data_IF_329069555881
#
_entry.id   IF_329069555881
#
_cell.length_a   1.000
_cell.length_b   1.000
_cell.length_c   1.000
_cell.angle_alpha   90.00
_cell.angle_beta   90.00
_cell.angle_gamma   90.00
#
_symmetry.space_group_name_H-M   'P 1'
#
loop_
_entity.id
_entity.type
_entity.pdbx_description
1 polymer ?
#
# COMPACT_ATOMS: atom_id res chain seq x y z
N UNK A 1 8.22 -31.35 -6.37
CA UNK A 1 8.57 -30.71 -5.83
C UNK A 1 8.09 -29.30 -4.81
N UNK A 2 8.68 -29.57 -3.49
CA UNK A 2 8.06 -28.86 -2.56
C UNK A 2 7.65 -27.63 -2.99
N UNK A 3 6.48 -26.97 -2.79
CA UNK A 3 6.27 -25.74 -2.85
C UNK A 3 6.85 -24.43 -1.52
N UNK A 4 8.04 -24.24 -1.94
CA UNK A 4 8.56 -23.58 -1.01
C UNK A 4 7.52 -22.61 -0.67
N UNK A 5 7.64 -21.82 0.45
CA UNK A 5 6.89 -20.62 0.76
C UNK A 5 7.53 -19.39 -0.23
N UNK A 6 6.52 -18.61 -1.13
CA UNK A 6 7.39 -17.77 -1.71
C UNK A 6 8.01 -16.90 -0.81
N UNK A 7 9.35 -16.54 -0.46
CA UNK A 7 10.09 -15.28 0.10
C UNK A 7 8.94 -14.46 -0.13
N UNK A 8 8.70 -13.26 0.74
CA UNK A 8 8.14 -12.19 0.48
C UNK A 8 8.95 -11.25 -0.29
N UNK A 9 8.63 -10.69 -1.32
CA UNK A 9 9.04 -9.53 -2.15
C UNK A 9 9.26 -8.47 -1.54
N UNK A 10 10.50 -7.65 -1.15
CA UNK A 10 10.79 -6.51 -0.48
C UNK A 10 11.72 -5.66 -1.66
N UNK A 11 10.72 -4.31 -1.99
CA UNK A 11 11.68 -3.51 -3.08
C UNK A 11 12.03 -1.92 -1.86
N UNK A 12 13.25 -1.65 -1.65
CA UNK A 12 13.70 -0.65 -0.55
C UNK A 12 15.09 0.12 -1.46
N UNK A 13 14.87 1.42 -1.04
CA UNK A 13 15.78 2.27 -0.69
C UNK A 13 17.64 1.51 -0.26
N UNK A 14 18.49 1.42 -0.76
CA UNK A 14 19.45 0.69 -0.08
C UNK A 14 20.21 1.84 0.76
N UNK A 15 20.22 2.00 2.21
CA UNK A 15 20.23 2.82 3.15
C UNK A 15 21.82 3.23 3.19
N UNK A 16 23.00 2.28 1.95
CA UNK A 16 24.34 3.20 1.55
C UNK A 16 24.31 4.34 0.98
N UNK A 17 23.16 4.73 0.26
CA UNK A 17 22.88 6.32 -0.33
C UNK A 17 22.54 7.23 0.67
N UNK A 18 22.21 6.93 1.94
CA UNK A 18 21.79 8.34 3.22
C UNK A 18 22.78 8.71 3.27
N UNK A 19 24.60 8.83 3.07
CA UNK A 19 25.56 9.32 2.70
C UNK A 19 26.02 10.31 2.22
N UNK A 20 25.00 9.85 1.10
CA UNK A 20 25.51 11.35 -0.32
C UNK A 20 24.71 12.70 -0.09
N UNK A 21 25.31 13.38 -0.84
CA UNK A 21 24.62 14.82 -0.70
C UNK A 21 23.02 15.50 -1.48
N UNK A 22 22.87 13.91 -2.15
CA UNK A 22 21.44 14.12 -3.10
C UNK A 22 20.54 12.09 -2.32
N UNK A 23 19.87 12.68 -2.55
CA UNK A 23 18.36 12.06 -1.88
C UNK A 23 18.32 11.30 -3.05
N UNK A 24 17.85 9.85 -2.13
CA UNK A 24 17.50 8.79 -4.15
C UNK A 24 16.53 9.24 -4.49
N UNK A 25 16.10 8.75 -5.53
CA UNK A 25 15.06 9.44 -6.24
C UNK A 25 14.61 8.09 -7.14
N UNK A 26 13.27 8.37 -7.13
CA UNK A 26 12.32 7.57 -7.72
C UNK A 26 11.22 8.03 -8.93
N UNK A 27 11.48 7.90 -9.56
CA UNK A 27 9.89 8.42 -10.72
C UNK A 27 9.36 7.11 -11.31
N UNK A 28 8.47 6.61 -10.65
CA UNK A 28 7.05 5.39 -11.52
C UNK A 28 5.99 6.16 -11.82
N UNK A 29 6.40 7.16 -12.52
CA UNK A 29 5.34 7.18 -13.56
C UNK A 29 5.52 6.19 -15.06
N UNK A 30 4.48 6.22 -15.81
CA UNK A 30 4.57 5.94 -17.27
C UNK A 30 3.99 6.48 -18.37
N UNK A 31 5.16 6.85 -19.71
CA UNK A 31 4.41 7.28 -20.65
C UNK A 31 3.14 6.76 -21.28
N UNK A 32 2.56 5.39 -20.88
CA UNK A 32 1.28 5.01 -21.01
C UNK A 32 0.08 5.25 -20.39
N UNK A 33 -0.90 5.40 -20.58
CA UNK A 33 -2.34 5.62 -19.10
C UNK A 33 -2.12 6.93 -18.84
N UNK A 34 -2.01 8.15 -19.72
CA UNK A 34 -1.47 9.68 -19.28
C UNK A 34 -0.86 9.53 -18.05
N UNK A 35 0.78 8.54 -18.40
CA UNK A 35 1.26 9.10 -17.44
C UNK A 35 1.42 8.12 -15.87
N UNK A 36 0.62 7.00 -15.73
CA UNK A 36 0.15 6.46 -14.71
C UNK A 36 0.10 4.80 -14.49
N UNK A 37 0.58 4.61 -13.83
CA UNK A 37 0.58 2.81 -13.59
C UNK A 37 -0.66 2.15 -13.45
N UNK A 38 -1.33 1.58 -14.49
CA UNK A 38 -2.50 1.07 -14.62
C UNK A 38 -2.91 0.41 -12.99
N UNK A 39 -2.53 -0.77 -12.52
CA UNK A 39 -2.26 -0.97 -11.42
C UNK A 39 -0.85 -1.45 -10.61
N UNK A 40 -0.81 -0.89 -9.32
CA UNK A 40 0.29 -1.21 -8.61
C UNK A 40 -0.29 -2.12 -7.38
N UNK A 41 0.40 -3.49 -6.90
CA UNK A 41 -0.26 -4.25 -6.03
C UNK A 41 1.10 -4.98 -5.35
N UNK A 42 0.65 -4.78 -4.12
CA UNK A 42 2.23 -5.14 -3.00
C UNK A 42 1.29 -6.41 -2.12
N UNK A 43 1.60 -7.85 -1.93
CA UNK A 43 1.23 -8.91 -1.88
C UNK A 43 -0.15 -9.35 -2.25
N UNK A 44 -0.18 -9.97 -3.09
CA UNK A 44 -1.55 -10.52 -3.66
C UNK A 44 -1.05 -12.56 -3.64
N UNK A 45 -2.29 -12.67 -3.03
CA UNK A 45 -2.71 -14.17 -3.01
C UNK A 45 -3.47 -14.89 -4.05
N UNK A 46 -4.49 -13.85 -5.08
CA UNK A 46 -5.81 -14.45 -5.91
C UNK A 46 -4.67 -15.08 -6.88
N UNK A 47 -3.48 -15.76 -7.13
CA UNK A 47 -3.39 -16.62 -8.22
C UNK A 47 -2.96 -18.15 -7.63
N UNK A 48 -3.05 -18.69 -6.90
CA UNK A 48 -2.78 -19.53 -6.37
C UNK A 48 -3.60 -20.15 -5.00
N UNK A 49 -4.09 -21.52 -5.51
CA UNK A 49 -4.54 -22.45 -4.31
C UNK A 49 -3.72 -22.74 -2.68
N UNK A 50 -4.50 -22.39 -1.54
CA UNK A 50 -3.30 -21.90 -0.34
C UNK A 50 -2.00 -21.71 -0.28
N UNK A 51 -1.69 -20.90 -1.30
CA UNK A 51 -0.03 -20.37 -0.80
C UNK A 51 -0.17 -18.71 -0.54
N UNK A 52 0.14 -18.69 0.43
CA UNK A 52 0.28 -17.26 1.16
C UNK A 52 0.99 -16.18 0.45
N UNK A 53 1.01 -14.88 0.88
CA UNK A 53 1.50 -13.71 -0.37
C UNK A 53 2.22 -12.60 0.59
N UNK A 54 3.50 -12.23 0.39
CA UNK A 54 3.64 -11.27 1.45
C UNK A 54 4.52 -10.43 0.64
N UNK A 55 4.76 -9.07 0.88
CA UNK A 55 5.42 -7.93 -0.15
C UNK A 55 5.28 -6.75 0.79
N UNK A 56 6.51 -6.01 0.53
CA UNK A 56 6.90 -4.81 0.95
C UNK A 56 7.22 -4.08 0.06
N UNK A 57 7.33 -2.46 0.01
CA UNK A 57 7.63 -1.51 -0.51
C UNK A 57 8.37 -0.41 0.79
N UNK A 58 9.22 -0.34 0.94
CA UNK A 58 10.00 0.54 1.68
C UNK A 58 10.71 1.20 0.80
N UNK A 59 10.61 2.79 0.98
CA UNK A 59 10.73 3.90 0.46
C UNK A 59 11.22 4.72 1.09
N UNK A 60 11.69 4.67 2.76
CA UNK A 60 11.90 5.23 3.51
C UNK A 60 13.55 5.72 3.33
N UNK A 61 13.62 6.78 4.15
CA UNK A 61 15.60 7.12 3.37
C UNK A 61 15.49 8.10 1.32
N UNK A 62 14.36 7.68 0.73
CA UNK A 62 14.40 8.47 -0.34
C UNK A 62 12.90 8.97 -0.74
N UNK A 63 13.23 9.56 -1.82
CA UNK A 63 12.17 10.50 -2.63
C UNK A 63 11.22 9.85 -3.65
N UNK A 64 10.11 9.64 -3.36
CA UNK A 64 9.10 8.63 -4.58
C UNK A 64 8.23 9.72 -4.80
N UNK A 65 7.89 9.61 -6.37
CA UNK A 65 7.51 10.39 -7.20
C UNK A 65 6.38 9.40 -7.93
N UNK A 66 5.01 8.75 -7.85
CA UNK A 66 4.39 7.67 -8.15
C UNK A 66 2.89 8.20 -8.79
N UNK A 67 2.25 8.07 -9.87
CA UNK A 67 0.89 7.99 -10.43
C UNK A 67 0.15 6.76 -10.72
N UNK A 68 -0.31 6.59 -9.88
CA UNK A 68 -1.53 4.97 -9.86
C UNK A 68 -3.01 4.93 -10.34
N UNK A 69 -3.51 4.13 -11.14
CA UNK A 69 -4.65 4.66 -11.21
C UNK A 69 -5.38 3.71 -9.87
N UNK A 70 -5.05 2.14 -10.05
CA UNK A 70 -5.37 1.45 -9.40
C UNK A 70 -4.17 1.03 -8.11
N UNK A 71 -4.38 1.13 -6.69
CA UNK A 71 -3.17 0.61 -5.53
C UNK A 71 -3.91 -0.55 -4.74
N UNK A 72 -3.32 -1.32 -4.94
CA UNK A 72 -3.89 -2.76 -3.92
C UNK A 72 -2.77 -2.88 -3.05
N UNK A 73 -2.95 -2.54 -1.77
CA UNK A 73 -2.56 -3.81 -0.71
C UNK A 73 -2.81 -4.82 0.11
N UNK A 74 -2.34 -6.01 0.16
CA UNK A 74 -2.81 -7.40 1.04
C UNK A 74 -3.83 -7.86 0.11
N UNK A 75 -4.11 -8.54 -0.71
CA UNK A 75 -5.50 -9.17 -1.74
C UNK A 75 -5.02 -10.74 -1.02
N UNK A 76 -5.98 -11.05 -0.34
CA UNK A 76 -6.19 -12.66 0.21
C UNK A 76 -6.91 -13.16 -1.00
N UNK A 77 -6.87 -14.59 -1.48
CA UNK A 77 -7.03 -15.15 -2.68
C UNK A 77 -7.95 -16.53 -2.07
N UNK A 78 -8.48 -16.81 -2.91
CA UNK A 78 -8.65 -17.89 -3.16
C UNK A 78 -8.53 -18.86 -2.07
N UNK A 79 -9.46 -19.82 -1.73
CA UNK A 79 -9.41 -20.92 -0.62
C UNK A 79 -8.29 -21.02 0.47
N UNK A 80 -8.49 -19.65 0.77
CA UNK A 80 -7.81 -19.56 2.21
C UNK A 80 -6.44 -18.86 2.32
N UNK A 81 -5.54 -18.41 0.99
CA UNK A 81 -4.31 -18.11 0.71
C UNK A 81 -4.69 -16.68 1.09
N UNK A 82 -3.79 -16.34 2.28
CA UNK A 82 -3.40 -15.19 3.28
C UNK A 82 -2.59 -14.15 2.46
N UNK A 83 -2.47 -13.07 2.34
CA UNK A 83 -2.22 -12.16 1.74
C UNK A 83 -1.59 -11.08 2.96
N UNK A 84 -0.35 -10.38 2.96
CA UNK A 84 -0.02 -9.68 3.44
C UNK A 84 0.32 -8.48 2.30
N UNK A 85 0.38 -7.18 2.42
CA UNK A 85 1.23 -6.07 1.95
C UNK A 85 1.27 -4.51 2.36
N UNK A 86 2.50 -4.01 2.77
CA UNK A 86 3.20 -2.64 3.00
C UNK A 86 3.81 -2.19 2.22
N UNK A 87 3.41 -0.66 2.75
CA UNK A 87 4.25 0.06 1.55
C UNK A 87 4.47 1.48 2.71
N UNK A 88 5.85 1.77 2.71
CA UNK A 88 6.39 2.36 3.96
C UNK A 88 6.63 4.16 2.98
N UNK A 89 6.63 5.27 3.28
CA UNK A 89 7.04 6.36 2.56
C UNK A 89 7.28 7.45 3.65
N UNK A 90 8.86 7.78 3.62
CA UNK A 90 9.20 9.24 4.50
C UNK A 90 9.10 10.72 3.41
N UNK A 91 9.30 10.62 2.20
CA UNK A 91 9.08 11.40 1.36
C UNK A 91 8.66 11.55 -0.06
N UNK A 92 8.44 12.36 -0.51
CA UNK A 92 7.74 12.29 -1.97
C UNK A 92 6.40 12.59 -1.75
N UNK A 93 5.55 11.67 -3.02
CA UNK A 93 4.40 11.82 -3.11
C UNK A 93 3.61 10.51 -4.31
N UNK A 94 2.54 9.98 -3.88
CA UNK A 94 1.83 9.10 -3.88
C UNK A 94 0.35 10.10 -4.63
N UNK A 95 -0.12 9.55 -5.99
CA UNK A 95 -1.27 10.42 -6.59
C UNK A 95 -2.20 9.00 -6.85
N UNK A 96 -3.03 8.27 -6.25
CA UNK A 96 -3.81 7.65 -7.06
C UNK A 96 -5.18 7.93 -7.57
N UNK A 97 -6.09 7.65 -8.24
CA UNK A 97 -7.17 7.45 -8.03
C UNK A 97 -7.79 6.62 -7.25
N UNK A 98 -7.66 5.08 -7.19
CA UNK A 98 -8.32 4.36 -6.07
C UNK A 98 -7.39 3.56 -5.14
N UNK A 99 -7.46 3.39 -4.15
CA UNK A 99 -6.71 3.01 -3.20
C UNK A 99 -7.80 1.71 -2.19
N UNK A 100 -6.47 0.59 -2.15
CA UNK A 100 -7.58 -0.28 -1.67
C UNK A 100 -6.59 -0.92 -0.21
N UNK A 101 -6.78 -0.87 1.19
CA UNK A 101 -5.69 -1.20 1.83
C UNK A 101 -6.54 -2.64 2.87
N UNK A 102 -6.16 -3.64 2.38
CA UNK A 102 -6.88 -4.90 2.41
C UNK A 102 -7.83 -5.66 2.12
N UNK A 103 -7.92 -6.68 1.22
CA UNK A 103 -9.23 -6.76 0.64
C UNK A 103 -8.75 -8.48 0.49
N UNK A 104 -10.30 -8.90 1.27
CA UNK A 104 -10.61 -10.36 0.38
C UNK A 104 -11.37 -10.42 -0.44
N UNK A 105 -11.21 -11.08 -1.42
CA UNK A 105 -11.76 -11.19 -2.63
C UNK A 105 -12.83 -12.25 -3.44
N UNK A 106 -12.13 -13.55 -2.28
CA UNK A 106 -12.54 -14.77 -2.96
C UNK A 106 -14.01 -15.12 -1.35
N UNK A 107 -14.88 -16.02 -1.73
CA UNK A 107 -15.83 -16.35 -0.84
C UNK A 107 -15.61 -17.47 -0.04
N UNK A 108 -14.10 -18.34 -0.47
CA UNK A 108 -13.90 -19.06 0.34
C UNK A 108 -12.50 -18.84 1.75
N UNK A 109 -12.55 -17.40 1.08
CA UNK A 109 -10.85 -16.76 1.14
C UNK A 109 -10.07 -16.75 2.31
N UNK A 110 -8.78 -16.65 2.07
CA UNK A 110 -7.88 -16.24 2.43
C UNK A 110 -8.16 -14.44 3.17
N UNK A 111 -6.94 -13.95 4.31
CA UNK A 111 -7.14 -12.79 4.96
C UNK A 111 -6.23 -11.69 3.92
N UNK A 112 -6.46 -10.55 3.43
CA UNK A 112 -6.00 -9.61 3.01
C UNK A 112 -5.61 -9.02 4.05
N UNK A 113 -4.51 -8.37 4.59
CA UNK A 113 -4.19 -7.29 5.54
C UNK A 113 -3.00 -6.49 4.81
N UNK A 114 -3.60 -4.97 4.53
CA UNK A 114 -2.80 -4.18 4.09
C UNK A 114 -2.18 -3.03 5.21
N UNK A 115 -1.24 -2.54 4.99
CA UNK A 115 -0.47 -1.34 5.71
C UNK A 115 0.10 -0.44 4.98
N UNK A 116 -0.48 1.06 4.29
CA UNK A 116 0.52 2.23 4.48
C UNK A 116 1.00 2.91 5.72
N UNK A 117 2.49 2.82 5.59
CA UNK A 117 3.27 3.76 6.37
C UNK A 117 3.29 5.37 5.76
N UNK A 118 2.61 6.40 6.60
CA UNK A 118 3.49 8.08 5.73
C UNK A 118 3.75 8.72 7.24
N UNK A 119 5.62 8.67 6.55
CA UNK A 119 6.04 9.16 7.76
C UNK A 119 6.80 10.33 7.48
N UNK A 120 7.33 11.63 8.48
CA UNK A 120 7.99 12.08 7.81
C UNK A 120 9.76 11.99 7.85
N UNK A 121 10.48 12.50 6.97
CA UNK A 121 11.80 12.15 7.38
C UNK A 121 12.60 13.70 8.20
N UNK A 122 12.65 13.37 9.22
CA UNK A 122 13.47 14.32 9.87
C UNK A 122 14.88 15.04 9.62
N UNK A 123 15.05 14.20 8.82
CA UNK A 123 16.93 14.90 7.89
C UNK A 123 16.56 15.04 7.18
N UNK A 124 15.89 15.68 6.80
CA UNK A 124 16.03 16.37 5.17
C UNK A 124 14.39 17.08 5.41
N UNK A 125 13.40 17.31 6.18
CA UNK A 125 12.42 18.17 6.51
C UNK A 125 11.33 17.72 5.52
N UNK A 126 11.37 16.65 5.23
CA UNK A 126 10.66 16.41 4.11
C UNK A 126 9.19 15.36 4.75
N UNK A 127 8.30 14.97 4.14
CA UNK A 127 7.09 14.64 4.66
C UNK A 127 6.45 13.87 3.30
N UNK A 128 6.09 12.59 3.58
CA UNK A 128 5.22 11.58 2.63
C UNK A 128 4.35 11.81 2.70
N UNK A 129 3.25 12.05 1.38
CA UNK A 129 2.48 12.46 0.88
C UNK A 129 1.67 11.40 -0.17
N UNK A 130 0.12 11.09 0.72
CA UNK A 130 -0.84 10.43 -0.56
C UNK A 130 -2.08 10.94 -0.72
N UNK A 131 -2.20 11.14 -2.13
CA UNK A 131 -3.45 12.00 -2.75
C UNK A 131 -4.40 10.95 -3.70
N UNK A 132 -5.43 10.83 -2.93
CA UNK A 132 -6.58 9.62 -3.36
C UNK A 132 -7.94 10.22 -4.40
N UNK A 133 -7.51 10.13 -5.28
CA UNK A 133 -8.78 11.11 -6.33
C UNK A 133 -9.61 10.60 -6.30
N UNK A 134 -10.31 9.21 -6.36
CA UNK A 134 -11.61 9.01 -5.91
C UNK A 134 -12.09 8.25 -4.03
N UNK A 135 -11.46 7.24 -4.82
CA UNK A 135 -12.00 6.25 -2.94
C UNK A 135 -10.66 5.60 -2.72
N UNK A 136 -10.19 5.74 -1.10
CA UNK A 136 -9.52 5.20 -0.73
C UNK A 136 -10.50 4.03 0.81
N UNK A 137 -10.37 2.93 0.19
CA UNK A 137 -11.32 1.78 1.03
C UNK A 137 -10.03 0.71 1.78
N UNK A 138 -10.52 1.09 3.03
CA UNK A 138 -9.96 0.21 3.88
C UNK A 138 -10.29 -1.21 4.49
N UNK A 139 -10.18 -1.97 4.74
CA UNK A 139 -10.55 -3.81 4.66
C UNK A 139 -11.90 -4.00 3.88
N UNK A 140 -11.56 -3.44 2.86
CA UNK A 140 -12.36 -4.15 1.69
C UNK A 140 -12.51 -5.82 1.57
N UNK A 141 -14.11 -6.40 1.70
CA UNK A 141 -14.64 -7.56 1.44
C UNK A 141 -15.23 -7.64 0.56
N UNK A 142 -15.20 -8.25 -0.42
CA UNK A 142 -16.05 -8.44 -1.62
C UNK A 142 -16.77 -10.43 -1.96
N UNK A 143 -15.92 -10.58 -1.31
CA UNK A 143 -16.57 -12.23 -0.68
C UNK A 143 -17.51 -12.37 -0.05
N UNK A 144 -17.56 -13.65 0.10
CA UNK A 144 -19.13 -14.09 1.16
C UNK A 144 -18.87 -14.22 2.46
N UNK A 145 -17.47 -14.12 2.85
CA UNK A 145 -17.11 -13.87 4.76
C UNK A 145 -16.58 -13.05 4.91
N UNK A 146 -17.19 -12.69 5.78
CA UNK A 146 -17.17 -11.39 6.79
C UNK A 146 -15.67 -11.24 7.73
N UNK A 147 -15.02 -12.07 7.79
CA UNK A 147 -13.81 -12.69 8.86
C UNK A 147 -12.63 -12.43 7.83
N UNK A 148 -11.78 -11.47 7.81
CA UNK A 148 -10.20 -11.65 7.31
C UNK A 148 -9.14 -10.47 6.24
N UNK A 149 -10.33 -9.91 6.20
CA UNK A 149 -9.67 -8.18 5.53
C UNK A 149 -9.08 -7.24 6.85
N UNK A 150 -7.75 -6.79 6.67
CA UNK A 150 -7.23 -5.65 7.69
C UNK A 150 -6.91 -4.91 6.80
N UNK A 151 -7.44 -3.37 7.19
CA UNK A 151 -6.25 -2.26 6.49
C UNK A 151 -5.86 -1.23 7.31
N UNK A 152 -4.75 -0.99 7.43
CA UNK A 152 -4.42 0.07 8.41
C UNK A 152 -3.91 1.40 7.32
N UNK A 153 -3.59 2.66 8.16
CA UNK A 153 -3.28 3.75 7.57
C UNK A 153 -2.22 4.30 8.51
N UNK A 154 -0.98 4.21 8.78
CA UNK A 154 -0.43 4.94 9.76
C UNK A 154 0.35 6.37 9.40
N UNK A 155 -0.06 7.77 9.97
CA UNK A 155 -0.08 9.33 8.96
C UNK A 155 0.92 9.60 10.09
N UNK A 156 1.89 8.81 10.21
CA UNK A 156 2.90 9.82 11.11
C UNK A 156 4.26 10.98 11.06
N UNK A 157 3.29 12.04 10.75
CA UNK A 157 4.19 13.03 9.92
C UNK A 157 3.95 13.41 8.76
N UNK A 158 3.66 12.17 7.85
CA UNK A 158 2.60 12.83 6.44
C UNK A 158 1.52 13.19 6.41
N UNK A 159 1.02 12.96 5.37
CA UNK A 159 -0.11 13.47 4.72
C UNK A 159 -1.24 12.70 3.74
N UNK A 160 -2.53 12.07 4.50
CA UNK A 160 -3.29 11.63 3.24
C UNK A 160 -4.53 12.93 3.25
N UNK A 161 -4.54 13.07 1.53
CA UNK A 161 -5.88 13.87 0.95
C UNK A 161 -6.67 12.67 0.33
N UNK A 162 -8.09 12.45 0.40
CA UNK A 162 -8.69 11.78 -0.04
C UNK A 162 -10.18 12.45 -0.61
N UNK A 163 -10.94 12.26 -1.89
CA UNK A 163 -11.99 12.73 -1.90
C UNK A 163 -13.19 11.63 -1.17
N UNK A 164 -12.89 10.85 -0.93
CA UNK A 164 -13.77 9.60 -0.35
C UNK A 164 -12.73 8.28 0.72
N UNK A 165 -13.68 8.22 2.17
CA UNK A 165 -12.53 7.12 2.56
C UNK A 165 -13.96 6.35 3.06
N UNK A 166 -13.82 4.43 2.93
CA UNK A 166 -14.87 3.86 2.87
C UNK A 166 -14.29 3.14 3.58
N UNK A 167 -14.93 2.46 4.95
CA UNK A 167 -14.50 1.29 5.62
C UNK A 167 -15.48 0.01 4.80
N UNK A 168 -15.01 -1.24 4.48
CA UNK A 168 -15.35 -2.08 3.99
C UNK A 168 -15.68 -2.99 5.19
N UNK A 169 -16.30 -4.21 4.98
CA UNK A 169 -16.70 -5.03 5.92
C UNK A 169 -16.03 -5.72 6.90
N UNK A 170 -14.52 -5.64 6.55
CA UNK A 170 -13.17 -5.93 7.67
C UNK A 170 -12.90 -4.90 8.87
N UNK A 171 -11.58 -4.98 9.08
CA UNK A 171 -10.95 -3.75 10.45
C UNK A 171 -9.81 -3.08 9.79
N UNK A 172 -11.12 -1.81 9.77
CA UNK A 172 -10.07 -0.85 9.13
C UNK A 172 -9.98 0.30 9.95
N UNK A 173 -8.60 1.29 9.70
CA UNK A 173 -8.00 1.67 10.82
C UNK A 173 -7.47 2.84 9.78
N UNK A 174 -7.59 3.73 10.63
CA UNK A 174 -6.22 5.38 10.32
C UNK A 174 -5.70 5.78 11.42
N UNK A 175 -4.17 5.39 11.76
CA UNK A 175 -4.12 6.45 12.78
C UNK A 175 -3.28 7.53 12.36
N UNK A 176 -3.30 8.63 13.43
CA UNK A 176 -2.65 10.06 12.97
C UNK A 176 -1.48 10.58 13.99
N UNK A 177 -0.83 10.85 13.62
CA UNK A 177 0.26 10.71 14.61
C UNK A 177 1.35 12.10 14.13
N UNK A 178 1.22 14.10 14.47
CA UNK A 178 1.36 14.64 13.84
C UNK A 178 1.68 14.77 12.34
N UNK A 179 0.52 13.84 11.62
CA UNK A 179 0.29 14.50 10.20
C UNK A 179 -0.93 14.75 10.05
N UNK A 180 -1.20 14.88 8.56
CA UNK A 180 -2.67 15.36 7.89
C UNK A 180 -3.43 13.83 7.56
N UNK A 181 -4.95 14.51 7.94
CA UNK A 181 -5.63 13.70 6.95
C UNK A 181 -6.83 14.65 6.44
N UNK A 182 -7.19 14.65 4.97
CA UNK A 182 -7.82 16.01 4.68
C UNK A 182 -9.21 14.97 3.94
N UNK A 183 -9.92 15.50 3.67
CA UNK A 183 -11.54 15.22 2.91
C UNK A 183 -11.95 16.14 2.14
N UNK A 184 -11.66 15.92 0.24
CA UNK A 184 -12.17 16.95 -0.68
C UNK A 184 -13.58 16.89 -1.33
#
# INVERSE_FOLDING_TARGET
>A
GGAGSPAGAVMQFNPAFIGSASVPTADFSSSQNNGRIANFTIGNANGGTYVPSSGACDFSGGNVTMSVDSMLLGQGGTEGANAVGSLTLDDGSINANNVTVGNQSASSGGTGVGVINLNSNSVIGASASLQVNNTLTLAAVTGTLTDGSAGAININGGSVTANAIVNGAGAGSITLANGTLTLI
#
